data_IF_513677921407
#
_entry.id   IF_513677921407
#
_cell.length_a   1.000
_cell.length_b   1.000
_cell.length_c   1.000
_cell.angle_alpha   90.00
_cell.angle_beta   90.00
_cell.angle_gamma   90.00
#
_symmetry.space_group_name_H-M   'P 1'
#
loop_
_entity.id
_entity.type
_entity.pdbx_description
1 polymer ?
#
# COMPACT_ATOMS: atom_id res chain seq x y z
N UNK A 1 -21.03 -11.06 -16.12
CA UNK A 1 -21.03 -11.38 -14.31
C UNK A 1 -19.90 -11.83 -14.11
N UNK A 2 -19.46 -11.63 -12.80
CA UNK A 2 -18.42 -11.59 -12.05
C UNK A 2 -18.56 -13.16 -11.77
N UNK A 3 -18.09 -13.80 -11.35
CA UNK A 3 -18.64 -15.24 -10.34
C UNK A 3 -18.89 -15.35 -9.17
N UNK A 4 -18.04 -14.40 -8.76
CA UNK A 4 -17.72 -14.11 -7.22
C UNK A 4 -16.60 -15.08 -6.83
N UNK A 5 -15.79 -16.27 -7.99
CA UNK A 5 -14.87 -16.96 -7.70
C UNK A 5 -13.20 -15.99 -7.30
N UNK A 6 -12.45 -16.80 -6.11
CA UNK A 6 -11.18 -16.21 -6.06
C UNK A 6 -10.62 -17.71 -5.81
N UNK A 7 -8.95 -17.61 -6.95
CA UNK A 7 -8.66 -18.76 -7.27
C UNK A 7 -7.26 -18.36 -6.85
N UNK A 8 -6.65 -19.74 -6.46
CA UNK A 8 -5.00 -19.20 -6.01
C UNK A 8 -4.18 -20.76 -7.09
N UNK A 9 -3.10 -20.22 -7.49
CA UNK A 9 -2.74 -20.99 -8.21
C UNK A 9 -1.05 -21.79 -7.76
N UNK A 10 -0.79 -22.13 -8.39
CA UNK A 10 0.79 -23.34 -7.83
C UNK A 10 1.34 -22.49 -8.98
N UNK A 11 1.19 -22.03 -9.88
CA UNK A 11 2.29 -21.58 -10.82
C UNK A 11 1.70 -20.15 -11.47
N UNK A 12 2.77 -19.04 -11.96
CA UNK A 12 2.38 -18.35 -13.08
C UNK A 12 1.58 -18.90 -14.03
N UNK A 13 1.94 -20.24 -14.99
CA UNK A 13 1.74 -20.16 -15.80
C UNK A 13 0.01 -21.19 -15.82
N UNK A 14 -0.33 -21.47 -14.81
CA UNK A 14 -2.02 -21.70 -14.49
C UNK A 14 -2.22 -20.51 -14.44
N UNK A 15 -1.97 -19.98 -13.47
CA UNK A 15 -2.69 -18.46 -13.51
C UNK A 15 -3.21 -17.86 -15.06
N UNK A 16 -2.01 -17.50 -15.55
CA UNK A 16 -1.84 -16.80 -16.74
C UNK A 16 -2.87 -17.46 -18.24
N UNK A 17 -2.80 -19.32 -18.10
CA UNK A 17 -3.94 -19.86 -18.82
C UNK A 17 -5.24 -20.08 -18.09
N UNK A 18 -5.27 -19.39 -17.20
CA UNK A 18 -6.78 -18.97 -15.89
C UNK A 18 -7.15 -17.80 -16.48
N UNK A 19 -6.89 -16.60 -16.75
CA UNK A 19 -7.24 -15.32 -16.87
C UNK A 19 -7.37 -15.33 -18.25
N UNK A 20 -6.08 -15.92 -19.30
CA UNK A 20 -6.63 -15.83 -20.75
C UNK A 20 -7.70 -16.79 -21.02
N UNK A 21 -8.32 -17.59 -20.48
CA UNK A 21 -9.27 -18.36 -20.71
C UNK A 21 -10.76 -16.89 -20.25
N UNK A 22 -10.67 -16.54 -19.07
CA UNK A 22 -11.99 -15.60 -18.68
C UNK A 22 -11.78 -14.23 -19.76
N UNK A 23 -10.60 -13.78 -20.25
CA UNK A 23 -10.52 -13.54 -21.46
C UNK A 23 -11.13 -13.73 -22.26
N UNK A 24 -10.98 -14.88 -23.20
CA UNK A 24 -11.26 -15.00 -24.08
C UNK A 24 -13.31 -15.56 -24.34
N UNK A 25 -13.86 -15.86 -22.62
CA UNK A 25 -15.13 -16.19 -22.57
C UNK A 25 -15.76 -14.47 -22.42
N UNK A 26 -15.24 -13.29 -22.61
CA UNK A 26 -15.46 -11.80 -22.27
C UNK A 26 -15.56 -11.66 -20.88
N UNK A 27 -15.09 -12.65 -19.67
CA UNK A 27 -15.71 -12.33 -18.70
C UNK A 27 -14.69 -11.09 -17.70
N UNK A 28 -15.28 -10.26 -16.87
CA UNK A 28 -14.29 -9.32 -16.53
C UNK A 28 -13.85 -9.59 -15.09
N UNK A 29 -12.71 -9.83 -14.82
CA UNK A 29 -12.20 -10.17 -13.31
C UNK A 29 -10.70 -9.47 -12.87
N UNK A 30 -10.12 -10.07 -11.59
CA UNK A 30 -9.13 -9.16 -11.10
C UNK A 30 -8.01 -10.22 -11.35
N UNK A 31 -6.96 -9.26 -10.91
CA UNK A 31 -5.54 -10.26 -10.90
C UNK A 31 -4.22 -9.32 -10.36
N UNK A 32 -3.34 -10.40 -10.18
CA UNK A 32 -1.90 -10.16 -9.23
C UNK A 32 -2.30 -9.25 -7.75
N UNK A 33 -1.34 -8.80 -7.03
CA UNK A 33 -1.51 -8.95 -5.76
C UNK A 33 -2.56 -7.93 -5.19
N UNK A 34 -2.79 -6.79 -6.07
CA UNK A 34 -3.31 -6.10 -5.75
C UNK A 34 -4.89 -5.42 -6.50
N UNK A 35 -5.33 -7.30 -7.11
CA UNK A 35 -6.26 -7.59 -7.57
C UNK A 35 -6.64 -6.51 -8.58
N UNK A 36 -6.07 -6.11 -9.78
CA UNK A 36 -6.31 -4.74 -10.71
C UNK A 36 -7.10 -5.57 -11.60
N UNK A 37 -8.80 -5.09 -11.84
CA UNK A 37 -9.46 -5.13 -13.05
C UNK A 37 -8.78 -5.14 -14.23
N UNK A 38 -9.35 -6.44 -15.32
CA UNK A 38 -8.70 -6.82 -16.33
C UNK A 38 -9.67 -5.35 -17.67
N UNK A 39 -10.80 -4.60 -17.07
CA UNK A 39 -10.40 -3.22 -18.03
C UNK A 39 -9.49 -2.23 -17.88
N UNK A 40 -8.88 -2.52 -16.64
CA UNK A 40 -7.72 -1.12 -16.55
C UNK A 40 -6.47 -1.61 -17.37
N UNK A 41 -6.36 -2.82 -17.60
CA UNK A 41 -4.92 -3.59 -18.45
C UNK A 41 -4.48 -2.49 -19.20
N UNK A 42 -4.98 -2.40 -19.96
CA UNK A 42 -4.47 -1.74 -21.37
C UNK A 42 -3.96 -0.15 -21.19
N UNK A 43 -4.86 0.42 -20.38
CA UNK A 43 -4.82 2.11 -19.98
C UNK A 43 -3.65 2.05 -18.85
N UNK A 44 -2.56 1.28 -18.44
CA UNK A 44 -2.22 0.92 -17.16
C UNK A 44 -0.89 0.42 -17.69
N UNK A 45 -0.48 -0.51 -19.27
CA UNK A 45 0.24 -1.06 -19.82
C UNK A 45 0.85 -2.11 -19.24
N UNK A 46 -0.62 -2.56 -18.68
CA UNK A 46 -0.61 -4.47 -18.67
C UNK A 46 -1.37 -5.32 -19.48
N UNK A 47 -1.22 -6.72 -19.28
CA UNK A 47 -1.84 -7.73 -20.36
C UNK A 47 -1.94 -9.15 -19.07
N UNK A 48 -2.45 -9.66 -19.90
CA UNK A 48 -2.25 -11.34 -18.64
C UNK A 48 -1.30 -11.87 -18.26
N UNK A 49 -0.23 -11.27 -19.34
CA UNK A 49 1.21 -11.61 -18.75
C UNK A 49 1.91 -11.20 -17.66
N UNK A 50 1.90 -9.64 -17.86
CA UNK A 50 2.49 -9.04 -17.00
C UNK A 50 1.93 -8.31 -15.66
N UNK A 51 0.12 -8.89 -15.60
CA UNK A 51 -0.55 -8.16 -14.02
C UNK A 51 0.26 -8.99 -13.01
N UNK A 52 0.67 -10.25 -13.49
CA UNK A 52 1.47 -11.24 -11.84
C UNK A 52 3.24 -10.83 -11.36
N UNK A 53 3.72 -10.13 -12.80
CA UNK A 53 4.77 -9.51 -12.41
C UNK A 53 4.30 -8.32 -10.95
N UNK A 54 5.23 -9.10 -9.73
CA UNK A 54 4.96 -8.34 -8.47
C UNK A 54 4.94 -6.77 -8.14
N UNK A 55 6.84 -6.68 -8.71
CA UNK A 55 6.33 -4.64 -8.69
C UNK A 55 5.24 -4.11 -9.50
N UNK A 56 5.68 -4.49 -10.96
CA UNK A 56 4.45 -3.92 -12.03
C UNK A 56 2.98 -3.61 -11.15
N UNK A 57 2.61 -4.66 -11.01
CA UNK A 57 1.34 -4.86 -10.07
C UNK A 57 1.03 -4.23 -9.18
N UNK A 58 2.13 -3.90 -8.45
CA UNK A 58 2.08 -3.16 -6.75
C UNK A 58 2.08 -1.61 -7.69
N UNK A 59 2.96 -1.14 -8.26
CA UNK A 59 2.95 -0.11 -8.94
C UNK A 59 2.21 0.59 -9.24
N UNK A 60 1.31 -0.59 -10.22
CA UNK A 60 -0.17 0.45 -11.20
C UNK A 60 -1.21 0.59 -9.96
N UNK A 61 -1.34 -0.87 -9.07
CA UNK A 61 -2.45 -0.83 -7.86
C UNK A 61 -1.76 0.85 -7.39
N UNK A 62 -0.68 1.25 -6.44
CA UNK A 62 -0.45 2.28 -6.27
C UNK A 62 -0.86 3.13 -6.86
N UNK A 63 -0.94 3.60 -8.32
CA UNK A 63 -1.13 4.64 -9.00
C UNK A 63 -2.38 4.76 -9.21
N UNK A 64 -3.33 3.60 -10.04
CA UNK A 64 -4.79 3.58 -9.70
C UNK A 64 -5.11 4.03 -8.22
N UNK A 65 -5.25 4.05 -7.23
CA UNK A 65 -5.21 4.52 -6.04
C UNK A 65 -5.12 5.81 -5.73
N UNK A 66 -3.50 6.22 -6.10
CA UNK A 66 -3.69 7.98 -6.04
C UNK A 66 -4.42 8.64 -6.89
N UNK A 67 -4.38 8.02 -8.42
CA UNK A 67 -5.80 8.73 -9.63
C UNK A 67 -6.66 9.27 -8.39
N UNK A 68 -7.16 8.00 -8.11
CA UNK A 68 -8.61 7.82 -7.03
C UNK A 68 -9.02 9.41 -6.19
N UNK A 69 -7.94 9.04 -5.50
CA UNK A 69 -7.77 9.94 -4.37
C UNK A 69 -7.53 11.39 -4.96
N UNK A 70 -6.77 11.70 -5.81
CA UNK A 70 -6.57 13.01 -6.41
C UNK A 70 -7.54 13.21 -7.20
N UNK A 71 -8.32 12.40 -7.86
CA UNK A 71 -10.23 13.27 -8.02
C UNK A 71 -11.13 13.98 -7.12
N UNK A 72 -10.87 13.58 -5.85
CA UNK A 72 -11.61 13.70 -4.54
C UNK A 72 -11.73 14.91 -4.58
N UNK A 73 -12.90 15.79 -4.61
CA UNK A 73 -12.80 17.10 -3.91
C UNK A 73 -13.88 17.64 -2.91
N UNK A 74 -12.98 18.63 -2.10
CA UNK A 74 -13.41 18.95 -0.75
C UNK A 74 -13.00 17.63 0.22
N UNK A 75 -13.55 17.79 1.65
CA UNK A 75 -13.70 16.74 2.72
C UNK A 75 -12.35 16.70 3.06
N UNK A 76 -12.47 16.07 4.28
CA UNK A 76 -11.25 15.72 5.06
C UNK A 76 -10.39 14.60 4.69
N UNK A 77 -8.82 15.13 4.55
CA UNK A 77 -7.69 13.50 3.96
C UNK A 77 -8.94 12.37 3.84
N UNK A 78 -9.29 12.12 5.15
CA UNK A 78 -9.57 10.07 5.29
C UNK A 78 -10.94 10.02 4.77
N UNK A 79 -12.01 11.14 4.45
CA UNK A 79 -13.16 10.94 3.35
C UNK A 79 -12.50 10.67 2.11
N UNK A 80 -11.43 11.33 1.51
CA UNK A 80 -10.46 11.47 0.18
C UNK A 80 -10.27 10.12 0.36
N UNK A 81 -9.54 9.50 1.27
CA UNK A 81 -9.08 7.76 0.92
C UNK A 81 -9.91 7.13 0.56
N UNK A 82 -11.17 6.90 1.95
CA UNK A 82 -12.01 6.46 1.27
C UNK A 82 -12.89 6.29 0.14
N UNK A 83 -13.18 7.35 -0.06
CA UNK A 83 -13.85 7.38 -1.57
C UNK A 83 -12.45 6.87 -2.55
N UNK A 84 -11.10 6.62 -2.28
CA UNK A 84 -10.28 6.60 -3.13
C UNK A 84 -10.16 4.98 -3.07
N UNK A 85 -10.30 4.21 -2.25
CA UNK A 85 -10.66 3.05 -2.11
C UNK A 85 -12.36 2.61 -2.77
N UNK A 86 -13.14 2.91 -1.94
CA UNK A 86 -14.62 2.76 -2.65
C UNK A 86 -14.20 2.71 -4.47
N UNK A 87 -13.21 3.29 -5.06
CA UNK A 87 -13.39 3.42 -6.48
C UNK A 87 -12.46 2.53 -6.81
N UNK A 88 -11.35 2.27 -6.09
CA UNK A 88 -10.57 1.13 -6.30
C UNK A 88 -11.32 0.09 -6.11
N UNK A 89 -12.02 -0.67 -5.38
CA UNK A 89 -12.66 -1.37 -5.53
C UNK A 89 -13.92 -1.53 -6.57
N UNK A 90 -14.86 -0.42 -6.96
CA UNK A 90 -16.12 -0.74 -7.64
C UNK A 90 -15.95 -0.08 -8.53
N UNK A 91 -15.37 1.47 -9.04
CA UNK A 91 -14.94 2.40 -9.90
C UNK A 91 -15.93 3.75 -9.49
N UNK A 92 -16.36 3.50 -7.88
CA UNK A 92 -17.21 4.70 -7.94
C UNK A 92 -16.88 4.99 -6.27
N UNK A 93 -17.79 6.22 -5.90
CA UNK A 93 -17.31 6.78 -4.29
C UNK A 93 -18.56 6.10 -3.54
N UNK A 94 -19.00 5.25 -3.56
CA UNK A 94 -20.37 4.73 -3.45
C UNK A 94 -20.57 3.47 -2.47
N UNK A 95 -20.41 2.52 -3.77
CA UNK A 95 -20.17 1.19 -3.39
C UNK A 95 -19.05 0.08 -2.46
N UNK A 96 -18.11 0.78 -2.31
CA UNK A 96 -17.55 0.94 -1.22
C UNK A 96 -18.01 1.03 0.05
N UNK A 97 -18.84 1.79 0.35
CA UNK A 97 -19.28 1.83 1.44
C UNK A 97 -20.31 0.89 2.03
N UNK A 98 -20.59 -0.20 0.99
CA UNK A 98 -22.04 -0.63 1.18
C UNK A 98 -21.96 -1.73 1.92
N UNK A 99 -22.13 -2.72 2.86
CA UNK A 99 -21.88 -3.72 3.43
C UNK A 99 -22.38 -5.06 2.92
N UNK A 100 -21.66 -5.62 2.82
CA UNK A 100 -21.65 -6.94 2.01
C UNK A 100 -22.24 -8.54 2.93
N UNK A 101 -22.63 -9.41 2.29
CA UNK A 101 -23.24 -10.91 3.09
C UNK A 101 -22.16 -11.66 3.35
N UNK A 102 -21.85 -11.75 2.14
CA UNK A 102 -20.53 -12.64 2.19
C UNK A 102 -19.07 -12.20 3.34
N UNK A 103 -19.14 -11.10 3.40
CA UNK A 103 -18.23 -10.61 4.63
C UNK A 103 -18.32 -10.14 5.80
N UNK A 104 -19.18 -10.95 6.48
CA UNK A 104 -19.63 -10.78 7.76
C UNK A 104 -20.72 -9.43 8.06
N UNK A 105 -21.31 -8.82 7.09
CA UNK A 105 -22.27 -7.46 7.10
C UNK A 105 -21.17 -6.38 6.96
N UNK A 106 -19.44 -6.50 6.68
CA UNK A 106 -19.02 -5.54 6.57
C UNK A 106 -18.78 -4.61 5.05
N UNK A 107 -18.87 -3.68 5.08
CA UNK A 107 -18.28 -3.31 3.98
C UNK A 107 -16.69 -3.03 3.25
N UNK A 108 -16.38 -2.77 1.86
CA UNK A 108 -14.98 -3.40 1.69
C UNK A 108 -14.29 -2.21 2.32
N UNK A 109 -15.04 -0.68 2.74
CA UNK A 109 -13.96 0.49 3.67
C UNK A 109 -13.51 0.07 4.77
N UNK A 110 -14.35 -0.35 5.29
CA UNK A 110 -14.06 -1.19 7.10
C UNK A 110 -13.58 -2.10 7.15
N UNK A 111 -13.62 -3.33 5.98
CA UNK A 111 -12.35 -4.11 6.39
C UNK A 111 -10.73 -3.65 5.67
N UNK A 112 -10.52 -2.80 4.94
CA UNK A 112 -9.94 -1.45 5.13
C UNK A 112 -9.40 -1.43 6.53
N UNK A 113 -10.15 -0.75 7.14
CA UNK A 113 -9.67 0.13 8.11
C UNK A 113 -9.56 -0.97 9.36
N UNK A 114 -9.90 -2.02 9.51
CA UNK A 114 -9.93 -3.02 10.41
C UNK A 114 -8.48 -4.06 10.12
N UNK A 115 -7.84 -3.82 9.00
CA UNK A 115 -6.85 -3.95 9.25
C UNK A 115 -5.49 -3.44 8.66
N UNK A 116 -6.00 -1.78 9.32
CA UNK A 116 -4.92 -0.78 9.65
C UNK A 116 -3.84 -0.98 10.56
N UNK A 117 -2.42 -1.06 10.29
CA UNK A 117 -1.90 -1.18 11.39
C UNK A 117 -1.40 0.27 12.40
N UNK A 118 -1.76 -0.49 13.82
CA UNK A 118 -1.64 1.01 14.76
C UNK A 118 -0.14 1.25 14.79
N UNK A 119 0.23 2.06 14.51
CA UNK A 119 2.11 2.13 14.47
C UNK A 119 1.79 3.31 15.99
N UNK A 120 2.71 3.21 17.16
CA UNK A 120 2.45 3.74 18.47
C UNK A 120 2.86 4.89 18.25
N UNK A 121 2.93 5.94 18.34
CA UNK A 121 4.15 7.14 18.59
C UNK A 121 5.50 7.27 18.78
N UNK A 122 6.42 7.81 18.06
CA UNK A 122 7.25 7.74 18.93
C UNK A 122 7.67 8.86 20.14
N UNK A 123 7.54 8.94 20.92
CA UNK A 123 7.83 9.69 22.20
C UNK A 123 9.27 9.66 22.59
N UNK A 124 9.24 11.48 22.82
CA UNK A 124 10.99 11.45 23.37
C UNK A 124 11.28 10.74 24.67
N UNK A 125 12.26 10.17 24.91
CA UNK A 125 12.86 10.17 25.87
C UNK A 125 12.12 10.77 27.51
N UNK A 126 11.43 10.18 28.47
CA UNK A 126 11.23 10.91 29.91
C UNK A 126 11.71 11.35 30.06
N UNK A 127 11.65 13.23 30.68
CA UNK A 127 12.85 13.74 31.48
C UNK A 127 12.72 13.56 32.67
N UNK A 128 12.62 11.94 33.10
CA UNK A 128 12.60 11.68 34.82
C UNK A 128 13.56 11.00 35.07
N UNK A 129 14.31 9.70 33.74
CA UNK A 129 14.90 9.11 34.15
C UNK A 129 16.49 9.61 33.93
N UNK A 130 16.83 10.48 34.90
CA UNK A 130 18.27 10.86 35.15
C UNK A 130 18.85 9.86 36.37
N UNK A 131 19.10 9.09 36.11
CA UNK A 131 20.43 8.33 36.52
C UNK A 131 21.75 8.73 35.62
N UNK A 132 22.04 9.86 36.61
CA UNK A 132 23.20 10.25 36.07
C UNK A 132 24.22 9.77 36.69
N UNK A 133 24.40 8.61 36.15
CA UNK A 133 26.21 8.54 36.87
C UNK A 133 27.07 9.21 36.48
N UNK A 134 27.36 10.43 37.12
CA UNK A 134 28.30 11.40 36.63
C UNK A 134 30.00 10.19 36.37
N UNK A 135 30.09 10.16 35.17
CA UNK A 135 31.39 9.81 35.11
C UNK A 135 32.21 10.84 35.10
N UNK A 136 33.03 11.43 35.45
CA UNK A 136 33.84 12.51 35.23
C UNK A 136 34.58 12.34 34.32
N UNK A 137 34.48 13.21 32.89
CA UNK A 137 35.43 13.64 31.99
C UNK A 137 34.85 14.71 31.53
N UNK A 138 35.03 16.12 32.04
CA UNK A 138 34.89 17.32 31.39
C UNK A 138 35.61 17.03 29.80
N UNK A 139 34.91 17.50 29.04
CA UNK A 139 35.64 17.36 27.80
C UNK A 139 34.94 18.69 27.06
N UNK A 140 35.64 19.75 27.20
CA UNK A 140 35.17 20.93 26.76
C UNK A 140 34.83 20.95 25.00
N UNK A 141 33.72 20.88 24.45
CA UNK A 141 34.02 21.10 23.12
C UNK A 141 33.46 22.28 22.82
N UNK A 142 34.91 22.87 22.44
CA UNK A 142 35.02 23.96 21.74
C UNK A 142 34.51 23.81 20.25
N UNK A 143 33.33 24.64 19.46
CA UNK A 143 32.67 25.06 18.49
C UNK A 143 34.14 24.85 17.63
N UNK A 144 34.24 24.29 16.99
CA UNK A 144 34.90 24.18 15.37
C UNK A 144 34.53 22.69 14.55
N UNK A 145 33.44 22.76 13.36
CA UNK A 145 33.60 22.16 11.98
C UNK A 145 34.95 21.53 11.99
N UNK A 146 35.12 20.19 11.88
CA UNK A 146 35.54 19.15 10.69
C UNK A 146 34.74 17.72 10.63
N UNK A 147 33.54 17.97 9.88
CA UNK A 147 33.33 16.78 9.44
C UNK A 147 33.89 15.53 8.66
N UNK A 148 34.40 14.64 9.37
CA UNK A 148 35.03 13.14 8.38
C UNK A 148 34.21 12.24 9.10
N UNK A 149 33.02 11.34 8.59
CA UNK A 149 32.71 10.41 9.19
C UNK A 149 32.46 8.78 7.82
N UNK A 150 32.93 8.03 8.42
CA UNK A 150 32.53 7.12 7.54
C UNK A 150 31.37 6.08 7.47
N UNK A 151 30.63 6.29 7.22
CA UNK A 151 29.26 5.76 7.05
C UNK A 151 29.45 4.28 6.39
N UNK A 152 28.72 3.28 6.93
CA UNK A 152 28.65 1.65 6.42
C UNK A 152 28.42 1.99 4.77
N UNK A 153 29.01 1.48 4.07
CA UNK A 153 29.03 1.29 2.86
C UNK A 153 27.49 1.21 1.88
N UNK A 154 26.38 0.81 2.77
CA UNK A 154 24.98 0.40 2.35
C UNK A 154 24.24 1.42 2.78
N UNK A 155 24.34 2.39 4.04
CA UNK A 155 23.16 3.49 3.71
C UNK A 155 23.55 4.56 3.18
N UNK A 156 22.96 4.45 1.83
CA UNK A 156 23.04 5.68 1.39
C UNK A 156 22.63 7.06 1.85
N UNK A 157 22.13 7.30 2.76
CA UNK A 157 21.88 8.79 3.60
C UNK A 157 23.14 8.99 4.62
N UNK A 158 23.50 8.10 5.39
CA UNK A 158 24.23 8.06 6.44
C UNK A 158 23.79 9.13 7.57
N UNK A 159 22.98 9.06 7.76
CA UNK A 159 22.10 10.13 8.39
C UNK A 159 21.47 9.23 9.65
N UNK A 160 21.20 7.99 9.51
CA UNK A 160 21.36 7.06 11.09
C UNK A 160 22.57 7.43 11.53
N UNK A 161 23.30 8.36 12.50
CA UNK A 161 24.51 8.32 13.02
C UNK A 161 24.06 8.26 14.75
#
# INVERSE_FOLDING_TARGET
MSDNESRQFKSLEEAIRYVNNLDRQGKNYSAGLMQINSNNFKSYGLDNNKVFDVCKNIQVGAKILTENFERQQGGSEQKKVRNALSRFYSGNDKRGYIKEFNHDGKSYVERVEQKAYKVPALLPPDNNSLDLSISKDIATVKTETNFIQRTSSWDVFGDFK
#
